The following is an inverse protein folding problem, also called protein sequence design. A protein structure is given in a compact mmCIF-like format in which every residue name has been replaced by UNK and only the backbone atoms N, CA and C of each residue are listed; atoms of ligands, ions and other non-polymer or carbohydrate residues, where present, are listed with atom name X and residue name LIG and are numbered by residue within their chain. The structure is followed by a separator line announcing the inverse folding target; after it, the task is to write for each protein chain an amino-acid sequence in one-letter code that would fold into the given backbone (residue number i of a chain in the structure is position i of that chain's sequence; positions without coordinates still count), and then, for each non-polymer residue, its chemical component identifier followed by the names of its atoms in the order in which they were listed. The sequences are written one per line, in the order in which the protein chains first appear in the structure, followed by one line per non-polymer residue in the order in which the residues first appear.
data_IF_468860503678
#
_entry.id   IF_468860503678
#
_cell.length_a   1.000
_cell.length_b   1.000
_cell.length_c   1.000
_cell.angle_alpha   90.00
_cell.angle_beta   90.00
_cell.angle_gamma   90.00
#
_symmetry.space_group_name_H-M   'P 1'
#
loop_
_entity.id
_entity.type
_entity.pdbx_description
1 polymer ?
#
# COMPACT_ATOMS: atom_id res chain seq x y z
N UNK A 1 -3.42 -14.60 -26.24
CA UNK A 1 -4.35 -14.25 -24.84
C UNK A 1 -5.04 -15.41 -24.34
N UNK A 2 -5.34 -15.66 -22.99
CA UNK A 2 -5.39 -16.84 -22.64
C UNK A 2 -6.44 -16.95 -22.08
N UNK A 3 -7.83 -16.07 -22.19
CA UNK A 3 -8.99 -16.11 -22.25
C UNK A 3 -9.79 -16.64 -23.23
N UNK A 4 -9.38 -17.24 -24.31
CA UNK A 4 -10.20 -17.92 -25.79
C UNK A 4 -9.70 -19.02 -25.51
N UNK A 5 -11.16 -19.81 -25.44
CA UNK A 5 -11.49 -21.37 -25.14
C UNK A 5 -10.43 -21.87 -26.40
N UNK A 6 -9.45 -22.94 -26.20
CA UNK A 6 -8.95 -23.44 -26.98
C UNK A 6 -9.58 -24.43 -28.27
N UNK A 7 -9.18 -23.89 -29.19
CA UNK A 7 -9.63 -25.00 -30.58
C UNK A 7 -11.03 -23.87 -30.72
N UNK A 8 -11.35 -23.29 -30.89
CA UNK A 8 -12.08 -22.10 -30.92
C UNK A 8 -11.37 -21.30 -32.15
N UNK A 9 -12.31 -20.93 -33.98
CA UNK A 9 -11.45 -20.12 -34.52
C UNK A 9 -11.36 -18.56 -34.66
N UNK A 10 -11.93 -18.12 -34.06
CA UNK A 10 -12.01 -16.85 -32.60
C UNK A 10 -12.30 -16.92 -31.58
N UNK A 11 -11.84 -15.89 -30.67
CA UNK A 11 -11.34 -15.41 -29.92
C UNK A 11 -13.08 -14.51 -29.87
N UNK A 12 -13.83 -14.68 -28.56
CA UNK A 12 -14.53 -13.42 -28.17
C UNK A 12 -14.42 -11.88 -28.44
N UNK A 13 -15.30 -11.10 -28.76
CA UNK A 13 -14.87 -10.14 -29.88
C UNK A 13 -14.50 -8.92 -28.20
N UNK A 14 -13.61 -8.19 -28.55
CA UNK A 14 -13.39 -6.82 -27.34
C UNK A 14 -14.69 -6.75 -26.02
N UNK A 15 -14.26 -6.30 -24.98
CA UNK A 15 -15.32 -5.71 -24.42
C UNK A 15 -15.86 -6.93 -23.64
N UNK A 16 -16.10 -8.46 -24.25
CA UNK A 16 -16.92 -9.35 -23.77
C UNK A 16 -16.06 -10.32 -22.93
N UNK A 17 -16.48 -11.29 -21.73
CA UNK A 17 -16.19 -12.41 -21.13
C UNK A 17 -16.34 -13.34 -21.54
N UNK A 18 -16.16 -14.79 -21.90
CA UNK A 18 -16.57 -15.21 -22.29
C UNK A 18 -16.65 -16.38 -21.20
N UNK A 19 -17.63 -16.99 -20.39
CA UNK A 19 -18.25 -17.58 -18.94
C UNK A 19 -18.93 -19.07 -19.28
N UNK A 20 -18.54 -19.35 -20.92
CA UNK A 20 -19.31 -20.75 -21.12
C UNK A 20 -18.77 -22.14 -20.04
N UNK A 21 -17.82 -22.14 -20.10
CA UNK A 21 -16.77 -23.11 -19.18
C UNK A 21 -17.08 -23.41 -17.90
N UNK A 22 -17.25 -21.59 -17.50
CA UNK A 22 -17.94 -21.67 -15.80
C UNK A 22 -19.87 -21.81 -16.35
N UNK A 23 -20.24 -22.00 -16.84
CA UNK A 23 -21.87 -21.94 -17.19
C UNK A 23 -22.09 -23.08 -17.72
N UNK A 24 -21.69 -24.32 -17.51
CA UNK A 24 -21.95 -25.60 -18.10
C UNK A 24 -22.13 -25.79 -19.81
N UNK A 25 -21.11 -25.40 -20.61
CA UNK A 25 -21.32 -24.62 -21.69
C UNK A 25 -22.36 -23.89 -22.36
N UNK A 26 -22.86 -23.38 -21.44
CA UNK A 26 -23.94 -22.23 -21.96
C UNK A 26 -23.59 -21.12 -22.38
N UNK A 27 -23.74 -20.69 -23.72
CA UNK A 27 -23.47 -19.49 -24.29
C UNK A 27 -23.01 -18.03 -23.57
N UNK A 28 -23.24 -18.00 -22.48
CA UNK A 28 -23.19 -16.90 -21.58
C UNK A 28 -21.87 -15.61 -21.85
N UNK A 29 -22.42 -14.66 -22.24
CA UNK A 29 -21.11 -13.67 -21.99
C UNK A 29 -21.17 -12.54 -21.31
N UNK A 30 -19.71 -12.37 -20.12
CA UNK A 30 -20.18 -10.96 -19.69
C UNK A 30 -19.51 -9.47 -20.58
N UNK A 31 -20.26 -8.85 -19.97
CA UNK A 31 -19.50 -7.53 -20.15
C UNK A 31 -19.92 -6.65 -19.06
N UNK A 32 -19.40 -5.03 -19.11
CA UNK A 32 -20.03 -4.05 -18.53
C UNK A 32 -21.07 -3.56 -18.72
N UNK A 33 -22.25 -3.01 -18.26
CA UNK A 33 -23.50 -2.59 -18.47
C UNK A 33 -23.28 -1.88 -19.50
N UNK A 34 -24.20 -1.92 -20.77
CA UNK A 34 -24.31 -0.99 -22.23
C UNK A 34 -22.96 -1.33 -22.77
N UNK A 35 -22.10 -2.58 -22.28
CA UNK A 35 -21.12 -2.70 -24.03
C UNK A 35 -19.94 -1.50 -23.35
N UNK A 36 -20.02 -0.81 -21.96
CA UNK A 36 -18.86 0.42 -22.02
C UNK A 36 -18.06 -0.58 -21.85
N UNK A 37 -17.02 -0.24 -22.94
CA UNK A 37 -15.61 -0.31 -22.72
C UNK A 37 -15.14 -1.44 -23.74
N UNK A 38 -16.21 -2.24 -24.30
CA UNK A 38 -16.47 -3.13 -25.73
C UNK A 38 -16.63 -2.39 -27.08
N UNK A 39 -16.53 -3.31 -27.73
CA UNK A 39 -16.53 -2.72 -29.57
C UNK A 39 -17.90 -2.28 -29.68
N UNK A 40 -17.71 -0.75 -30.63
CA UNK A 40 -19.11 -0.28 -30.62
C UNK A 40 -20.08 -0.80 -31.72
N UNK A 41 -19.79 -1.89 -32.04
CA UNK A 41 -20.62 -2.82 -32.97
C UNK A 41 -22.17 -3.36 -32.07
N UNK A 42 -21.59 -3.93 -31.10
CA UNK A 42 -22.71 -4.29 -29.97
C UNK A 42 -23.87 -3.10 -29.77
N UNK A 43 -23.87 -1.99 -30.05
CA UNK A 43 -24.82 -0.63 -29.45
C UNK A 43 -25.17 -0.54 -31.16
N UNK A 44 -24.92 -0.95 -32.28
CA UNK A 44 -25.89 -0.89 -33.40
C UNK A 44 -26.64 -2.62 -33.23
N UNK A 45 -26.10 -3.52 -33.06
CA UNK A 45 -27.23 -5.02 -33.02
C UNK A 45 -28.43 -5.30 -31.79
N UNK A 46 -28.54 -4.06 -31.17
CA UNK A 46 -29.82 -4.04 -30.50
C UNK A 46 -30.31 -2.75 -30.22
N UNK A 47 -31.44 -2.66 -30.62
CA UNK A 47 -32.85 -1.52 -30.27
C UNK A 47 -32.96 -1.63 -28.67
N UNK A 48 -32.40 -0.02 -28.13
CA UNK A 48 -33.02 -0.22 -26.85
C UNK A 48 -31.52 0.22 -25.96
N UNK A 49 -30.38 -0.04 -26.22
CA UNK A 49 -29.04 0.07 -25.53
C UNK A 49 -29.01 2.02 -25.72
N UNK A 50 -28.78 2.11 -24.31
CA UNK A 50 -28.62 3.64 -24.55
C UNK A 50 -26.66 3.63 -24.58
N UNK A 51 -26.15 4.72 -24.94
CA UNK A 51 -24.56 5.22 -24.82
C UNK A 51 -23.87 4.98 -23.40
N UNK A 52 -22.58 3.97 -23.81
CA UNK A 52 -22.68 3.61 -22.59
C UNK A 52 -21.82 4.86 -21.76
N UNK A 53 -21.55 5.01 -20.45
CA UNK A 53 -21.79 6.26 -19.59
C UNK A 53 -21.12 5.90 -18.41
N UNK A 54 -19.43 6.07 -18.51
CA UNK A 54 -18.76 5.85 -17.82
C UNK A 54 -18.96 6.01 -16.14
N UNK A 55 -19.75 7.14 -15.81
CA UNK A 55 -19.93 7.30 -14.09
C UNK A 55 -21.34 6.18 -13.62
N UNK A 56 -21.58 5.53 -14.94
CA UNK A 56 -23.26 4.37 -14.90
C UNK A 56 -22.60 3.19 -14.82
N UNK A 57 -21.84 2.67 -15.45
CA UNK A 57 -20.98 1.72 -16.10
C UNK A 57 -20.06 1.10 -15.86
N UNK A 58 -19.01 1.74 -14.96
CA UNK A 58 -18.09 1.70 -14.41
C UNK A 58 -17.92 0.66 -13.44
N UNK A 59 -17.01 -0.69 -13.81
CA UNK A 59 -16.52 -1.48 -12.37
C UNK A 59 -15.43 -0.44 -11.64
N UNK A 60 -15.67 -0.32 -10.55
CA UNK A 60 -14.51 0.17 -9.56
C UNK A 60 -14.72 -0.29 -8.01
N UNK A 61 -12.86 -0.14 -7.54
CA UNK A 61 -12.70 -0.87 -6.09
C UNK A 61 -11.65 -0.22 -5.62
N UNK A 62 -12.15 0.91 -4.50
CA UNK A 62 -11.07 1.56 -4.02
C UNK A 62 -10.42 0.76 -2.88
N UNK A 63 -9.37 0.75 -3.06
CA UNK A 63 -8.70 -0.22 -2.03
C UNK A 63 -7.68 1.07 -1.01
N UNK A 64 -7.57 0.49 0.31
CA UNK A 64 -6.72 1.26 1.23
C UNK A 64 -5.06 0.53 1.02
N UNK A 65 -4.25 1.42 0.44
CA UNK A 65 -2.89 1.07 0.18
C UNK A 65 -2.42 0.43 0.74
N UNK A 66 -2.45 0.60 2.41
CA UNK A 66 -1.14 -0.40 3.58
C UNK A 66 -1.84 -1.53 3.84
N UNK A 67 -3.56 -1.31 4.03
CA UNK A 67 -4.44 -2.64 5.04
C UNK A 67 -4.62 -3.21 3.69
N UNK A 68 -4.39 -3.19 2.59
CA UNK A 68 -5.53 -3.74 1.15
C UNK A 68 -7.33 -3.95 1.41
N UNK A 69 -7.81 -3.00 2.64
CA UNK A 69 -9.40 -3.24 2.68
C UNK A 69 -10.35 -2.20 1.64
N UNK A 70 -10.68 -2.90 1.10
CA UNK A 70 -11.73 -2.28 0.57
C UNK A 70 -13.11 -1.27 0.91
N UNK A 71 -12.70 0.28 0.46
CA UNK A 71 -13.35 1.47 1.08
C UNK A 71 -14.62 1.28 0.59
N UNK A 72 -14.43 1.70 -0.85
CA UNK A 72 -15.92 1.87 -1.93
C UNK A 72 -15.62 0.85 -3.04
N UNK A 73 -16.88 0.29 -3.41
CA UNK A 73 -17.00 -0.60 -4.40
C UNK A 73 -18.17 -0.56 -4.95
N UNK A 74 -18.03 -0.85 -6.15
CA UNK A 74 -19.66 -1.16 -7.31
C UNK A 74 -18.76 -1.79 -8.49
N UNK A 75 -19.29 -2.95 -8.15
CA UNK A 75 -19.12 -3.98 -8.95
C UNK A 75 -20.88 -3.91 -10.19
N UNK A 76 -19.86 -3.70 -11.64
CA UNK A 76 -21.30 -3.42 -12.36
C UNK A 76 -20.95 -4.82 -13.65
N UNK A 77 -22.12 -5.68 -13.35
CA UNK A 77 -22.23 -6.75 -14.59
C UNK A 77 -23.01 -6.77 -15.67
N UNK A 78 -22.84 -7.26 -16.88
CA UNK A 78 -24.13 -7.30 -17.21
C UNK A 78 -23.91 -8.73 -18.01
N UNK A 79 -24.79 -9.54 -17.80
CA UNK A 79 -25.03 -10.99 -18.76
C UNK A 79 -25.61 -10.66 -19.91
N UNK A 80 -24.89 -11.13 -21.14
CA UNK A 80 -25.12 -11.49 -22.23
C UNK A 80 -25.26 -12.69 -22.80
N UNK A 81 -26.39 -13.30 -23.76
CA UNK A 81 -26.09 -14.12 -24.50
C UNK A 81 -25.58 -14.08 -25.67
N UNK A 82 -24.49 -15.42 -26.30
CA UNK A 82 -24.11 -15.01 -27.50
C UNK A 82 -25.26 -16.19 -28.18
N UNK A 83 -25.99 -15.25 -29.40
CA UNK A 83 -27.18 -16.21 -29.89
C UNK A 83 -26.70 -16.19 -31.61
N UNK A 84 -26.72 -18.03 -31.75
CA UNK A 84 -26.07 -17.83 -33.40
C UNK A 84 -27.22 -18.23 -33.82
N UNK A 85 -27.19 -18.50 -35.20
CA UNK A 85 -28.37 -18.71 -36.15
C UNK A 85 -28.55 -20.01 -36.52
N UNK A 86 -29.73 -20.78 -36.19
CA UNK A 86 -29.04 -22.09 -36.30
C UNK A 86 -30.52 -22.76 -36.93
N UNK A 87 -30.64 -23.06 -37.90
CA UNK A 87 -31.49 -23.20 -39.21
C UNK A 87 -32.48 -24.65 -38.87
N UNK A 88 -32.10 -25.59 -37.89
CA UNK A 88 -32.36 -26.31 -37.61
C UNK A 88 -33.43 -26.09 -35.99
N UNK A 89 -33.29 -25.04 -35.47
CA UNK A 89 -33.93 -24.61 -34.49
C UNK A 89 -35.08 -23.74 -34.59
N UNK A 90 -36.03 -23.58 -34.97
CA UNK A 90 -37.14 -22.48 -35.10
C UNK A 90 -36.86 -21.45 -34.28
N UNK A 91 -36.79 -21.10 -33.32
CA UNK A 91 -36.68 -20.22 -32.71
C UNK A 91 -35.74 -19.47 -32.59
N UNK A 92 -34.34 -19.91 -33.55
CA UNK A 92 -33.44 -19.17 -33.64
C UNK A 92 -33.13 -19.04 -35.27
N UNK A 93 -33.87 -19.93 -36.00
CA UNK A 93 -33.54 -20.03 -37.24
C UNK A 93 -33.29 -18.57 -38.46
N UNK A 94 -34.02 -17.85 -37.73
CA UNK A 94 -34.09 -16.37 -38.33
C UNK A 94 -33.96 -15.36 -37.35
N UNK A 95 -32.86 -15.58 -36.28
CA UNK A 95 -31.91 -14.99 -35.93
C UNK A 95 -30.71 -14.15 -35.99
N UNK A 96 -30.45 -13.12 -36.19
CA UNK A 96 -29.31 -12.89 -36.47
C UNK A 96 -28.11 -13.38 -35.60
N UNK A 97 -27.20 -13.58 -35.98
CA UNK A 97 -25.85 -13.88 -34.81
C UNK A 97 -25.41 -12.23 -34.64
N UNK A 98 -25.67 -12.24 -33.13
CA UNK A 98 -25.36 -11.37 -32.14
C UNK A 98 -25.34 -11.73 -30.72
N UNK A 99 -25.29 -10.70 -30.07
CA UNK A 99 -24.55 -10.49 -28.21
C UNK A 99 -25.84 -9.65 -27.58
N UNK A 100 -26.75 -10.80 -27.23
CA UNK A 100 -28.00 -10.40 -26.81
C UNK A 100 -27.67 -9.88 -25.02
N UNK A 101 -27.93 -8.96 -24.24
CA UNK A 101 -28.23 -8.39 -23.30
C UNK A 101 -29.46 -8.60 -22.93
N UNK A 102 -29.41 -9.72 -21.43
CA UNK A 102 -30.27 -10.13 -21.17
C UNK A 102 -30.67 -8.98 -19.65
N UNK A 103 -29.72 -8.53 -19.19
CA UNK A 103 -29.62 -8.05 -17.69
C UNK A 103 -28.24 -7.13 -17.42
N UNK A 104 -28.23 -6.63 -16.75
CA UNK A 104 -27.43 -5.72 -15.95
C UNK A 104 -27.97 -5.41 -14.38
N UNK A 105 -26.35 -5.61 -13.47
CA UNK A 105 -27.06 -5.45 -11.93
C UNK A 105 -25.80 -4.72 -11.59
N UNK A 106 -26.12 -3.66 -10.17
CA UNK A 106 -24.85 -3.52 -9.66
C UNK A 106 -25.27 -3.98 -8.37
N UNK A 107 -24.05 -4.39 -7.75
CA UNK A 107 -23.37 -4.62 -6.62
C UNK A 107 -22.60 -3.99 -5.55
N UNK A 108 -22.60 -2.97 -4.51
CA UNK A 108 -21.19 -2.24 -4.17
C UNK A 108 -21.49 -1.65 -2.81
N UNK A 109 -20.76 -1.23 -2.34
CA UNK A 109 -21.35 -0.03 -1.08
C UNK A 109 -20.50 1.37 -1.34
N UNK A 110 -21.20 2.35 -1.44
CA UNK A 110 -21.04 3.91 -1.04
C UNK A 110 -19.76 3.96 -0.60
N UNK A 111 -19.95 3.80 0.93
CA UNK A 111 -18.75 4.16 1.78
C UNK A 111 -18.99 3.03 2.96
N UNK A 112 -18.58 3.46 4.12
CA UNK A 112 -17.59 2.76 5.08
C UNK A 112 -18.60 3.15 6.21
N UNK A 113 -19.62 2.93 7.11
CA UNK A 113 -19.40 3.46 8.89
C UNK A 113 -18.74 3.84 9.11
N UNK A 114 -19.00 5.08 9.61
CA UNK A 114 -17.99 6.46 9.70
C UNK A 114 -16.31 5.85 11.19
N UNK A 115 -17.58 5.07 11.73
CA UNK A 115 -17.05 4.67 12.95
C UNK A 115 -15.83 3.19 12.48
N UNK A 116 -15.79 3.08 11.57
CA UNK A 116 -14.70 2.27 10.53
C UNK A 116 -13.76 2.72 10.17
N UNK A 117 -14.64 3.63 9.43
CA UNK A 117 -13.37 4.16 8.65
C UNK A 117 -12.61 5.45 9.37
N UNK A 118 -12.69 5.89 10.83
CA UNK A 118 -12.24 6.87 11.68
C UNK A 118 -11.26 5.36 12.57
N UNK A 119 -11.59 4.71 12.87
CA UNK A 119 -10.84 3.84 13.17
C UNK A 119 -9.81 3.30 12.43
N UNK A 120 -10.40 2.58 11.10
CA UNK A 120 -8.67 2.53 10.09
C UNK A 120 -8.11 4.08 10.31
N UNK A 121 -8.55 4.76 9.75
CA UNK A 121 -7.45 6.16 9.85
C UNK A 121 -6.74 6.14 11.15
N UNK A 122 -7.46 6.19 12.34
CA UNK A 122 -6.06 5.88 13.63
C UNK A 122 -5.49 5.10 12.99
N UNK A 123 -5.46 3.79 13.13
CA UNK A 123 -4.35 2.37 12.91
C UNK A 123 -3.63 2.76 11.63
N UNK A 124 -4.03 3.05 10.72
CA UNK A 124 -3.17 3.35 9.62
C UNK A 124 -1.57 4.73 9.93
N UNK A 125 -2.53 6.08 10.48
CA UNK A 125 -1.86 6.92 10.82
C UNK A 125 -0.79 7.06 12.25
N UNK A 126 -1.42 6.51 13.13
CA UNK A 126 -1.00 6.82 14.50
C UNK A 126 0.36 5.90 14.82
N UNK A 127 0.32 4.66 14.54
CA UNK A 127 1.49 3.55 15.19
C UNK A 127 2.31 3.93 14.31
N UNK A 128 2.71 4.27 13.05
CA UNK A 128 3.96 4.90 12.38
C UNK A 128 4.62 6.14 12.91
N UNK A 129 4.16 7.21 13.45
CA UNK A 129 4.06 8.59 14.03
C UNK A 129 4.57 8.33 15.60
N UNK A 130 3.61 7.55 16.07
CA UNK A 130 4.29 7.25 17.59
C UNK A 130 5.77 6.02 17.30
N UNK A 131 5.63 5.51 16.44
CA UNK A 131 6.98 4.65 16.50
C UNK A 131 8.42 5.87 16.33
N UNK A 132 8.05 6.89 15.04
CA UNK A 132 8.84 7.89 14.81
C UNK A 132 9.44 8.23 16.06
N UNK A 133 8.43 8.94 16.75
CA UNK A 133 8.35 9.84 17.63
C UNK A 133 9.64 9.16 18.98
N UNK A 134 8.82 7.95 19.59
CA UNK A 134 9.86 6.42 20.35
C UNK A 134 11.35 6.77 19.66
N UNK A 135 11.63 6.25 18.81
CA UNK A 135 12.75 6.33 18.29
C UNK A 135 13.75 7.60 18.18
N UNK A 136 13.13 8.60 18.22
CA UNK A 136 13.53 10.28 17.92
C UNK A 136 14.33 10.79 19.28
N UNK A 137 13.26 9.90 20.45
CA UNK A 137 13.07 10.34 22.36
C UNK A 137 14.58 9.70 22.25
N UNK A 138 14.62 8.32 22.26
CA UNK A 138 15.61 7.76 22.58
C UNK A 138 16.88 7.66 22.24
N UNK A 139 17.18 8.04 20.87
CA UNK A 139 18.15 8.77 20.26
C UNK A 139 18.62 10.34 20.71
N UNK A 140 17.70 11.05 21.09
CA UNK A 140 18.13 12.02 21.94
C UNK A 140 18.45 12.07 23.49
N UNK A 141 18.07 11.25 24.49
CA UNK A 141 18.27 10.37 25.60
C UNK A 141 19.66 9.46 25.38
N UNK A 142 19.58 8.92 24.19
CA UNK A 142 21.25 8.41 24.22
C UNK A 142 22.44 9.16 23.92
N UNK A 143 22.31 10.22 23.22
CA UNK A 143 23.07 11.02 22.69
C UNK A 143 23.46 11.83 23.83
N UNK A 144 22.40 12.53 25.04
CA UNK A 144 22.60 12.91 26.12
C UNK A 144 23.60 12.45 26.93
N UNK A 145 23.09 11.10 27.17
CA UNK A 145 23.53 10.54 28.66
C UNK A 145 25.34 10.24 27.80
N UNK A 146 25.47 9.90 26.61
CA UNK A 146 26.65 10.08 25.95
C UNK A 146 27.57 11.47 25.88
N UNK A 147 27.05 12.04 26.05
CA UNK A 147 27.81 13.34 26.36
C UNK A 147 27.96 13.67 27.42
N UNK A 148 27.41 13.54 27.99
CA UNK A 148 27.40 13.69 29.61
C UNK A 148 28.71 12.41 30.46
N UNK A 149 28.90 11.05 30.09
CA UNK A 149 29.52 10.50 30.19
C UNK A 149 30.90 10.75 29.51
N UNK A 150 30.90 11.63 28.19
CA UNK A 150 32.30 11.94 27.55
C UNK A 150 32.54 12.92 28.62
N UNK A 151 31.80 14.00 29.38
CA UNK A 151 32.16 15.33 29.65
C UNK A 151 32.60 15.08 31.17
N UNK A 152 32.01 14.15 31.73
CA UNK A 152 32.61 13.52 33.06
C UNK A 152 33.90 12.56 33.02
N UNK A 153 33.77 11.88 31.96
CA UNK A 153 35.44 10.94 31.57
C UNK A 153 36.05 12.19 31.53
N UNK A 154 36.32 13.52 30.82
CA UNK A 154 37.38 14.57 30.18
C UNK A 154 37.24 15.31 31.75
N UNK A 155 36.67 15.62 32.51
CA UNK A 155 37.13 16.23 33.52
C UNK A 155 37.57 15.33 34.80
N UNK A 156 37.25 14.33 34.82
CA UNK A 156 38.30 13.08 35.76
C UNK A 156 39.38 13.14 35.41
N UNK A 157 39.32 12.88 33.86
CA UNK A 157 41.34 12.74 33.15
C UNK A 157 41.82 14.10 33.79
N UNK A 158 41.63 15.48 33.56
CA UNK A 158 41.88 16.81 33.68
C UNK A 158 41.99 16.74 35.33
N UNK A 159 41.44 16.26 36.27
CA UNK A 159 41.50 16.36 37.22
C UNK A 159 42.58 15.04 38.33
N UNK A 160 42.64 14.20 37.34
CA UNK A 160 44.37 13.46 37.70
C UNK A 160 45.46 13.77 37.17
N UNK A 161 45.10 14.79 36.14
CA UNK A 161 46.31 15.29 35.50
C UNK A 161 47.05 16.42 36.68
N UNK A 162 45.98 17.05 37.05
CA UNK A 162 45.90 18.53 38.16
C UNK A 162 46.72 17.63 39.37
N UNK A 163 45.69 16.77 39.80
CA UNK A 163 46.49 16.24 41.05
C UNK A 163 48.05 15.39 40.94
N UNK A 164 48.05 15.20 39.71
CA UNK A 164 49.88 14.31 39.81
C UNK A 164 50.76 15.37 39.75
N UNK A 165 50.60 17.04 38.94
CA UNK A 165 50.99 18.26 38.86
C UNK A 165 51.62 18.60 40.26
N UNK A 166 50.18 18.53 41.06
CA UNK A 166 50.58 19.59 42.41
C UNK A 166 51.57 18.25 43.26
N UNK A 167 51.20 17.17 43.40
CA UNK A 167 51.65 16.35 43.87
C UNK A 167 53.51 16.11 43.41
N UNK A 168 54.02 16.31 42.30
CA UNK A 168 55.16 16.27 41.45
C UNK A 168 55.40 17.41 42.37
N UNK A 169 54.87 18.93 42.23
CA UNK A 169 55.54 19.92 42.94
C UNK A 169 55.87 19.76 43.85
N UNK A 170 54.82 19.54 45.15
CA UNK A 170 55.26 19.33 46.34
C UNK A 170 56.54 18.38 46.93
N UNK A 171 56.51 17.33 46.44
CA UNK A 171 57.86 16.54 46.58
C UNK A 171 59.15 17.44 45.85
N UNK A 172 59.24 18.08 44.52
CA UNK A 172 60.27 18.69 44.21
C UNK A 172 60.87 19.91 45.49
N UNK A 173 59.41 20.71 45.95
CA UNK A 173 60.06 21.74 46.82
C UNK A 173 60.51 20.94 48.13
N UNK A 174 59.78 20.08 48.82
CA UNK A 174 60.77 19.32 50.21
C UNK A 174 61.53 19.09 49.75
N UNK A 175 62.03 18.23 48.67
CA UNK A 175 63.71 17.99 48.08
C UNK A 175 64.61 19.39 48.09
N UNK A 176 64.01 20.36 47.60
CA UNK A 176 65.06 21.63 47.64
C UNK A 176 65.03 21.71 48.75
N UNK A 177 64.00 22.07 49.78
CA UNK A 177 64.45 22.91 51.43
C UNK A 177 65.01 21.27 52.19
N UNK A 178 64.73 19.87 52.25
CA UNK A 178 66.36 18.93 52.50
C UNK A 178 67.42 19.98 51.94
N UNK A 179 67.38 19.87 50.76
CA UNK A 179 68.99 20.18 50.09
C UNK A 179 69.72 21.66 50.43
N UNK A 180 68.70 22.48 51.26
CA UNK A 180 69.19 23.73 51.69
C UNK A 180 69.39 23.84 53.34
N UNK A 181 68.83 22.63 53.94
CA UNK A 181 68.77 22.69 55.21
C UNK A 181 70.35 21.97 55.03
N UNK A 182 70.44 20.62 54.68
CA UNK A 182 71.80 20.31 54.68
C UNK A 182 72.82 21.06 54.34
N UNK A 183 72.69 21.95 53.07
CA UNK A 183 74.07 22.84 53.14
C UNK A 183 74.45 24.42 53.94
N UNK A 184 72.99 24.37 54.69
CA UNK A 184 73.47 25.11 55.60
C UNK A 184 73.92 24.45 56.98
N UNK A 185 73.44 23.20 57.30
CA UNK A 185 74.62 22.53 58.69
C UNK A 185 76.00 21.99 57.78
N UNK A 186 76.46 22.30 57.04
CA UNK A 186 77.86 21.96 56.33
C UNK A 186 78.75 23.31 56.29
N UNK A 187 78.18 24.07 57.43
CA UNK A 187 79.57 25.62 57.11
C UNK A 187 79.14 26.29 58.40
#
# INVERSE_FOLDING_TARGET
MCFCPAGQPSCSPNGLFNVSLCQYDSPIMLSFPHFYLGDESFLSEVEGISPPDKEKHKFFIDVHPTMGTTLRARARIQINLAVSQVFDIKQVANFPDIVFPILWFEEGIDELPDEITDLMSFAATVPPKIRLGIIIGLFSLGAFLFSLALFCLIRSSNRQSTLHLEGSNYLATAQFDLTKKKAKDSK
#
